data_IF_522871524822
#
_entry.id   IF_522871524822
#
_cell.length_a   1.000
_cell.length_b   1.000
_cell.length_c   1.000
_cell.angle_alpha   90.00
_cell.angle_beta   90.00
_cell.angle_gamma   90.00
#
_symmetry.space_group_name_H-M   'P 1'
#
loop_
_entity.id
_entity.type
_entity.pdbx_description
1 polymer ?
#
# COMPACT_ATOMS: atom_id res chain seq x y z
N UNK A 1 -8.18 24.31 5.42
CA UNK A 1 -7.32 23.36 5.18
C UNK A 1 -6.01 23.04 5.88
N UNK A 2 -5.65 22.05 6.69
CA UNK A 2 -4.48 21.96 7.56
C UNK A 2 -3.31 21.61 6.69
N UNK A 3 -2.22 21.92 7.51
CA UNK A 3 -0.49 22.34 6.93
C UNK A 3 -0.53 20.90 5.98
N UNK A 4 -0.58 19.83 5.95
CA UNK A 4 -0.25 18.39 5.83
C UNK A 4 -1.25 18.26 4.51
N UNK A 5 -2.76 18.30 5.11
CA UNK A 5 -2.96 18.18 3.41
C UNK A 5 -2.89 19.09 2.51
N UNK A 6 -2.75 20.66 2.61
CA UNK A 6 -1.91 20.86 1.58
C UNK A 6 -0.47 20.87 1.00
N UNK A 7 0.45 20.39 1.62
CA UNK A 7 1.64 19.69 1.24
C UNK A 7 0.82 18.21 0.14
N UNK A 8 0.32 17.25 0.97
CA UNK A 8 -0.17 16.13 0.78
C UNK A 8 -0.90 15.96 -0.68
N UNK A 9 -1.82 17.08 -0.66
CA UNK A 9 -2.73 17.39 -2.10
C UNK A 9 -1.74 17.78 -3.19
N UNK A 10 -0.54 18.76 -2.76
CA UNK A 10 0.38 19.05 -3.51
C UNK A 10 1.54 17.50 -4.41
N UNK A 11 1.88 17.06 -3.30
CA UNK A 11 2.58 15.82 -3.39
C UNK A 11 2.07 15.06 -4.45
N UNK A 12 0.58 15.28 -4.57
CA UNK A 12 -0.35 13.81 -5.11
C UNK A 12 -0.99 14.58 -6.51
N UNK A 13 -0.58 15.52 -6.70
CA UNK A 13 -1.72 16.70 -8.13
C UNK A 13 -2.87 16.37 -7.82
N UNK A 14 -3.55 16.82 -6.36
CA UNK A 14 -5.56 16.58 -6.18
C UNK A 14 -5.44 18.37 -6.52
N UNK A 15 -6.44 18.60 -7.18
CA UNK A 15 -7.20 20.15 -7.24
C UNK A 15 -8.05 20.03 -7.19
N UNK A 16 -9.25 19.08 -6.63
CA UNK A 16 -10.61 18.79 -6.71
C UNK A 16 -10.79 19.21 -4.98
N UNK A 17 -12.20 19.39 -4.80
CA UNK A 17 -12.59 19.55 -3.36
C UNK A 17 -12.22 18.03 -2.65
N UNK A 18 -12.07 18.27 -1.36
CA UNK A 18 -11.94 17.14 -1.02
C UNK A 18 -13.41 16.48 0.36
N UNK A 19 -14.46 15.44 0.16
CA UNK A 19 -15.27 15.66 1.04
C UNK A 19 -15.46 14.23 1.52
N UNK A 20 -16.04 14.09 3.05
CA UNK A 20 -16.11 12.89 3.15
C UNK A 20 -16.79 11.98 3.14
N UNK A 21 -16.80 11.32 2.11
CA UNK A 21 -17.50 10.30 0.84
C UNK A 21 -16.88 9.49 0.34
N UNK A 22 -17.21 8.14 -0.21
CA UNK A 22 -16.29 7.25 -1.06
C UNK A 22 -15.70 7.83 -2.71
N UNK A 23 -16.49 8.70 -2.94
CA UNK A 23 -15.41 9.03 -4.40
C UNK A 23 -14.15 9.86 -3.98
N UNK A 24 -14.36 10.90 -2.98
CA UNK A 24 -12.92 11.35 -2.75
C UNK A 24 -11.63 10.41 -1.88
N UNK A 25 -12.49 9.11 -1.16
CA UNK A 25 -11.76 7.88 -0.84
C UNK A 25 -11.12 7.45 -1.59
N UNK A 26 -12.11 7.03 -2.75
CA UNK A 26 -11.05 6.40 -4.25
C UNK A 26 -10.26 7.09 -4.90
N UNK A 27 -10.87 8.11 -5.17
CA UNK A 27 -9.71 9.37 -5.91
C UNK A 27 -8.48 9.46 -5.29
N UNK A 28 -8.58 9.54 -4.10
CA UNK A 28 -7.63 9.89 -3.01
C UNK A 28 -6.44 8.27 -2.95
N UNK A 29 -7.09 7.41 -2.86
CA UNK A 29 -6.59 5.98 -2.68
C UNK A 29 -5.68 5.79 -4.00
N UNK A 30 -6.73 5.51 -5.55
CA UNK A 30 -5.74 5.99 -6.92
C UNK A 30 -4.86 7.05 -7.06
N UNK A 31 -4.71 7.87 -6.76
CA UNK A 31 -3.73 9.03 -6.89
C UNK A 31 -2.39 8.70 -5.79
N UNK A 32 -2.59 8.18 -4.56
CA UNK A 32 -1.76 8.08 -3.73
C UNK A 32 -0.91 7.18 -4.48
N UNK A 33 -1.31 5.55 -4.63
CA UNK A 33 -0.97 5.02 -5.47
C UNK A 33 0.17 5.54 -6.97
N UNK A 34 -1.04 5.87 -7.44
CA UNK A 34 0.09 6.77 -8.74
C UNK A 34 0.88 7.51 -8.48
N UNK A 35 1.74 8.02 -7.10
CA UNK A 35 2.74 9.16 -7.26
C UNK A 35 3.30 9.12 -5.99
N UNK A 36 3.13 8.60 -4.96
CA UNK A 36 3.99 7.69 -3.64
C UNK A 36 4.40 6.73 -4.35
N UNK A 37 5.40 5.92 -4.44
CA UNK A 37 5.88 4.77 -4.74
C UNK A 37 6.08 3.64 -3.40
N UNK A 38 5.83 2.80 -3.48
CA UNK A 38 6.50 1.41 -2.90
C UNK A 38 7.77 1.68 -2.91
N UNK A 39 8.62 1.58 -2.24
CA UNK A 39 10.08 1.21 -2.28
C UNK A 39 10.58 1.29 -0.23
N UNK A 40 11.84 0.69 -0.68
CA UNK A 40 12.45 -0.13 1.05
C UNK A 40 13.77 0.16 0.77
N UNK A 41 14.46 1.60 0.51
CA UNK A 41 15.57 2.02 0.42
C UNK A 41 16.13 1.77 1.99
N UNK A 42 15.43 2.36 2.68
CA UNK A 42 16.01 2.81 3.98
C UNK A 42 16.41 1.63 4.44
N UNK A 43 15.52 0.28 4.37
CA UNK A 43 16.47 -0.73 5.18
C UNK A 43 17.11 -1.20 4.37
N UNK A 44 17.46 -1.32 3.36
CA UNK A 44 19.07 -1.54 2.73
C UNK A 44 20.02 -0.60 2.46
N UNK A 45 19.96 0.33 2.81
CA UNK A 45 20.75 2.01 3.18
C UNK A 45 20.97 2.27 5.13
N UNK A 46 20.84 1.01 5.57
CA UNK A 46 20.45 0.78 6.88
C UNK A 46 20.40 1.85 7.32
N UNK A 47 19.03 2.70 7.37
CA UNK A 47 18.81 4.23 7.44
C UNK A 47 17.49 3.58 8.43
N UNK A 48 17.31 4.26 9.77
CA UNK A 48 15.77 3.96 10.92
C UNK A 48 14.90 4.65 9.68
N UNK A 49 13.56 3.66 9.93
CA UNK A 49 12.25 3.95 9.70
C UNK A 49 11.32 4.79 11.17
N UNK A 50 11.70 6.20 10.34
CA UNK A 50 10.08 6.85 11.50
C UNK A 50 9.27 6.74 11.22
N UNK A 51 7.84 6.16 12.11
CA UNK A 51 6.48 6.33 12.59
C UNK A 51 6.00 7.58 12.53
N UNK A 52 6.74 8.36 12.92
CA UNK A 52 5.64 9.68 13.49
C UNK A 52 5.34 10.66 12.60
N UNK A 53 4.27 11.04 13.01
CA UNK A 53 3.63 12.18 11.59
C UNK A 53 3.95 12.96 11.11
N UNK A 54 5.54 13.49 12.06
CA UNK A 54 5.73 14.68 11.36
C UNK A 54 7.54 13.78 10.17
N UNK A 55 8.42 12.61 10.57
CA UNK A 55 8.82 12.14 9.76
C UNK A 55 8.11 11.66 8.78
N UNK A 56 7.05 10.98 8.80
CA UNK A 56 6.33 10.40 7.68
C UNK A 56 5.80 11.61 6.47
N UNK A 57 5.47 12.65 6.56
CA UNK A 57 5.25 13.85 5.90
C UNK A 57 6.50 14.24 5.49
N UNK A 58 8.24 14.53 6.39
CA UNK A 58 8.95 14.75 5.38
C UNK A 58 9.50 13.93 4.79
N UNK A 59 9.46 12.99 5.02
CA UNK A 59 10.13 11.89 3.92
C UNK A 59 9.06 11.30 2.48
N UNK A 60 7.73 11.04 2.87
CA UNK A 60 7.30 10.60 1.81
C UNK A 60 6.49 11.98 0.73
N UNK A 61 5.83 13.01 1.50
CA UNK A 61 5.41 13.99 1.02
C UNK A 61 6.68 15.27 0.74
N UNK A 62 7.37 15.85 1.81
CA UNK A 62 8.05 17.36 1.21
C UNK A 62 9.31 16.40 0.80
N UNK A 63 10.06 15.73 0.82
CA UNK A 63 11.38 14.92 0.34
C UNK A 63 10.73 13.81 -0.85
N UNK A 64 9.08 13.50 -1.24
CA UNK A 64 8.86 12.89 -2.10
C UNK A 64 9.71 11.51 -2.53
N UNK A 65 10.14 11.00 -1.82
CA UNK A 65 10.52 9.61 -1.44
C UNK A 65 9.17 8.87 -1.52
N UNK A 66 9.23 7.75 -1.73
CA UNK A 66 7.99 6.28 -1.01
C UNK A 66 8.55 6.13 0.39
N UNK A 67 7.71 4.40 0.36
CA UNK A 67 7.84 3.84 1.76
C UNK A 67 7.54 2.47 1.73
N UNK A 68 7.86 1.45 2.83
CA UNK A 68 6.26 0.65 2.31
C UNK A 68 5.37 0.69 3.09
N UNK A 69 5.13 -0.58 3.66
CA UNK A 69 3.63 -0.58 4.05
C UNK A 69 3.00 0.21 5.61
N UNK A 70 3.74 0.15 6.60
CA UNK A 70 3.90 1.05 7.95
C UNK A 70 4.12 2.74 7.58
N UNK A 71 4.82 3.07 6.38
CA UNK A 71 5.02 4.49 6.05
C UNK A 71 3.61 4.98 5.09
N UNK A 72 3.39 4.51 4.42
CA UNK A 72 2.57 4.52 3.16
C UNK A 72 1.17 4.26 4.17
N UNK A 73 0.45 3.63 4.48
CA UNK A 73 -0.91 3.70 5.29
C UNK A 73 -0.77 5.06 6.68
N UNK A 74 -0.01 4.62 7.09
CA UNK A 74 0.71 5.88 7.96
C UNK A 74 0.32 7.58 7.48
N UNK A 75 0.79 7.48 6.64
CA UNK A 75 0.91 9.19 5.76
C UNK A 75 -0.89 9.09 5.58
N UNK A 76 -0.97 7.95 5.06
CA UNK A 76 -2.62 7.94 4.49
C UNK A 76 -3.76 7.67 5.57
N UNK A 77 -3.15 7.34 6.44
CA UNK A 77 -4.26 7.62 7.50
C UNK A 77 -4.35 9.03 8.18
N UNK A 78 -3.40 9.33 8.31
CA UNK A 78 -3.31 11.16 9.01
C UNK A 78 -3.87 11.54 7.63
N UNK A 79 -3.92 11.69 6.63
CA UNK A 79 -4.58 12.88 5.94
C UNK A 79 -6.13 12.26 5.54
N UNK A 80 -6.20 11.32 5.78
CA UNK A 80 -7.88 10.82 5.89
C UNK A 80 -8.44 11.46 7.08
N UNK A 81 -7.67 11.28 7.89
CA UNK A 81 -8.37 11.71 9.35
C UNK A 81 -8.47 13.41 9.49
N UNK A 82 -7.36 14.06 8.96
CA UNK A 82 -7.29 15.22 9.05
C UNK A 82 -8.19 16.15 8.32
N UNK A 83 -9.11 15.08 6.74
CA UNK A 83 -9.96 15.20 5.93
C UNK A 83 -11.33 15.01 6.80
N UNK A 84 -11.64 14.28 8.11
CA UNK A 84 -12.53 14.05 8.68
C UNK A 84 -12.84 12.74 8.70
N UNK A 85 -12.53 12.21 7.79
CA UNK A 85 -12.82 10.27 7.91
C UNK A 85 -12.65 9.72 9.01
N UNK A 86 -13.60 8.76 9.41
CA UNK A 86 -13.86 7.86 10.36
C UNK A 86 -12.82 6.66 9.75
N UNK A 87 -11.18 6.44 10.08
CA UNK A 87 -10.31 5.83 10.16
C UNK A 87 -9.09 5.22 11.74
N UNK A 88 -9.27 3.83 11.47
CA UNK A 88 -8.01 3.65 11.94
C UNK A 88 -6.96 2.63 11.48
N UNK A 89 -5.49 2.29 11.89
CA UNK A 89 -5.16 1.40 11.41
C UNK A 89 -5.45 -0.44 11.77
N UNK A 90 -5.39 -0.98 11.04
CA UNK A 90 -5.59 -2.42 11.68
C UNK A 90 -3.35 -3.11 11.54
N UNK A 91 -3.77 -4.39 11.94
CA UNK A 91 -2.33 -5.09 11.44
C UNK A 91 -2.50 -6.31 10.79
N UNK A 92 -2.27 -6.86 9.72
CA UNK A 92 -2.29 -8.18 8.86
C UNK A 92 -0.91 -9.32 8.79
N UNK A 93 -1.42 -10.27 8.43
CA UNK A 93 -0.11 -11.24 8.13
C UNK A 93 -0.15 -11.66 6.87
N UNK A 94 1.11 -11.51 6.42
CA UNK A 94 1.14 -11.38 4.75
C UNK A 94 1.26 -13.03 4.67
N UNK A 95 0.30 -13.61 3.86
CA UNK A 95 0.10 -14.76 3.37
C UNK A 95 0.55 -14.96 2.20
N UNK A 96 0.98 -14.48 1.32
CA UNK A 96 0.77 -14.68 -0.26
C UNK A 96 2.18 -15.85 -0.50
N UNK A 97 2.91 -16.36 -0.46
CA UNK A 97 3.87 -17.51 -0.30
C UNK A 97 3.31 -18.76 0.53
N UNK A 98 2.26 -18.76 0.85
CA UNK A 98 1.46 -19.97 1.36
C UNK A 98 2.25 -20.48 2.76
N UNK A 99 2.91 -19.89 3.54
CA UNK A 99 3.62 -20.25 4.65
C UNK A 99 3.06 -21.49 5.13
N UNK A 100 4.48 -22.20 6.00
CA UNK A 100 3.21 -23.63 6.80
C UNK A 100 2.76 -23.33 7.92
N UNK A 101 3.02 -22.29 8.25
CA UNK A 101 2.99 -21.34 9.84
C UNK A 101 2.15 -19.83 9.65
N UNK A 102 0.84 -19.39 10.03
CA UNK A 102 0.94 -18.03 10.05
C UNK A 102 2.06 -16.91 10.53
N UNK A 103 2.77 -16.05 9.35
CA UNK A 103 3.53 -15.16 9.85
C UNK A 103 3.02 -14.08 11.09
N UNK A 104 4.28 -13.56 11.62
CA UNK A 104 3.53 -12.22 12.14
C UNK A 104 2.69 -11.01 11.36
N UNK A 105 1.98 -10.27 12.47
CA UNK A 105 1.79 -9.21 12.12
C UNK A 105 2.52 -7.76 11.54
N UNK A 106 2.65 -8.14 9.83
CA UNK A 106 3.77 -7.37 9.25
C UNK A 106 3.24 -6.19 8.21
N UNK A 107 2.17 -6.47 8.34
CA UNK A 107 1.20 -5.63 7.14
C UNK A 107 0.70 -4.66 7.97
N UNK A 108 0.18 -3.02 7.44
CA UNK A 108 -0.32 -2.12 8.00
C UNK A 108 -1.26 -2.04 6.81
N UNK A 109 -2.24 -1.72 7.42
CA UNK A 109 -3.70 -1.32 6.43
C UNK A 109 -4.85 -0.76 7.25
N UNK A 110 -5.93 0.14 6.68
CA UNK A 110 -6.53 1.12 7.41
C UNK A 110 -8.32 0.43 7.21
N UNK A 111 -9.12 0.60 8.20
CA UNK A 111 -10.46 0.37 8.35
C UNK A 111 -11.11 2.19 8.09
N UNK A 112 -11.74 1.82 7.12
CA UNK A 112 -12.50 3.16 7.03
C UNK A 112 -14.15 3.04 7.14
N UNK A 113 -14.76 3.65 8.50
CA UNK A 113 -15.91 3.58 8.78
C UNK A 113 -16.41 4.97 8.00
N UNK A 114 -17.31 4.77 6.85
CA UNK A 114 -17.93 5.97 6.08
C UNK A 114 -19.62 4.99 5.52
N UNK A 115 -20.88 6.01 5.97
CA UNK A 115 -22.14 6.02 5.70
C UNK A 115 -22.32 4.44 6.07
N UNK A 116 -22.59 4.10 7.55
CA UNK A 116 -22.85 2.95 8.15
C UNK A 116 -22.00 1.52 7.18
N UNK A 117 -21.18 1.74 6.59
CA UNK A 117 -20.44 0.67 6.27
C UNK A 117 -18.82 1.12 5.98
N UNK A 118 -18.51 -0.32 5.98
CA UNK A 118 -16.80 -0.86 6.99
C UNK A 118 -16.25 -0.96 5.30
N UNK A 119 -15.06 -0.09 5.20
CA UNK A 119 -14.16 -0.54 3.81
C UNK A 119 -12.58 -0.48 4.82
N UNK A 120 -12.06 -1.25 3.80
CA UNK A 120 -10.75 -1.33 3.79
C UNK A 120 -10.01 -0.28 2.78
N UNK A 121 -8.97 0.02 3.27
CA UNK A 121 -8.19 0.79 2.47
C UNK A 121 -6.59 0.45 2.77
N UNK A 122 -5.99 -0.09 1.70
CA UNK A 122 -4.62 0.01 1.56
C UNK A 122 -3.44 0.25 0.69
N UNK A 123 -2.76 1.17 0.81
CA UNK A 123 -1.75 1.63 -0.01
C UNK A 123 -0.45 1.54 -0.05
N UNK A 124 -0.30 0.46 0.40
CA UNK A 124 1.29 -0.43 1.07
C UNK A 124 1.82 -1.53 0.99
N UNK A 125 1.03 -2.12 0.39
CA UNK A 125 0.89 -3.65 0.31
C UNK A 125 2.47 -4.42 -1.14
N UNK A 126 2.76 -2.99 -1.78
CA UNK A 126 3.66 -3.25 -3.28
C UNK A 126 2.99 -3.35 -4.15
N UNK A 127 3.80 -4.14 -4.90
CA UNK A 127 3.00 -4.88 -6.46
C UNK A 127 1.91 -4.88 -6.57
N UNK A 128 1.11 -5.69 -5.57
CA UNK A 128 -0.37 -5.71 -5.77
C UNK A 128 -1.37 -5.24 -4.39
N UNK A 129 -0.87 -3.63 -4.19
CA UNK A 129 -1.69 -2.95 -3.42
C UNK A 129 -2.78 -2.56 -4.07
N UNK A 130 -3.84 -2.51 -3.43
CA UNK A 130 -5.08 -2.13 -3.60
C UNK A 130 -5.20 -0.73 -4.50
N UNK A 131 -6.35 -0.42 -5.15
CA UNK A 131 -5.72 0.74 -5.78
C UNK A 131 -7.62 1.43 -5.93
N UNK A 132 -8.34 0.74 -5.13
CA UNK A 132 -9.71 1.23 -4.47
C UNK A 132 -9.66 0.63 -3.14
N UNK A 133 -10.57 1.45 -2.29
CA UNK A 133 -10.96 0.64 -1.50
C UNK A 133 -11.73 -0.49 -1.29
N UNK A 134 -11.74 -1.41 -0.42
CA UNK A 134 -12.98 -2.47 -0.69
C UNK A 134 -13.66 -2.76 0.35
N UNK A 135 -15.00 -2.88 0.18
CA UNK A 135 -16.22 -3.01 1.41
C UNK A 135 -15.94 -4.19 2.10
N UNK A 136 -15.74 -4.45 3.00
CA UNK A 136 -15.74 -5.33 4.18
C UNK A 136 -16.88 -6.47 4.25
N UNK A 137 -17.47 -7.07 2.87
CA UNK A 137 -18.49 -7.84 3.19
C UNK A 137 -17.74 -8.99 2.28
N UNK A 138 -18.22 -10.15 2.74
CA UNK A 138 -17.32 -11.61 2.30
C UNK A 138 -18.00 -12.27 1.05
N UNK A 139 -17.01 -12.61 0.46
CA UNK A 139 -17.24 -13.33 -0.44
C UNK A 139 -17.49 -12.69 -2.14
N UNK A 140 -17.89 -10.75 -2.10
CA UNK A 140 -18.25 -9.79 -2.80
C UNK A 140 -17.03 -9.87 -3.44
N UNK A 141 -16.68 -10.24 -4.88
CA UNK A 141 -16.04 -9.84 -5.83
C UNK A 141 -16.00 -8.32 -6.80
N UNK A 142 -15.41 -7.45 -6.13
CA UNK A 142 -14.65 -6.31 -5.73
C UNK A 142 -14.04 -5.64 -6.95
N UNK A 143 -14.27 -4.89 -8.07
CA UNK A 143 -13.38 -4.76 -9.21
C UNK A 143 -12.69 -3.18 -8.96
N UNK A 144 -11.24 -3.25 -8.56
CA UNK A 144 -10.56 -2.19 -8.73
C UNK A 144 -10.05 -1.82 -10.46
N UNK A 145 -9.49 -0.51 -10.06
CA UNK A 145 -8.36 -0.09 -11.53
C UNK A 145 -7.71 -0.87 -12.06
N UNK A 146 -7.10 -1.93 -10.83
CA UNK A 146 -5.80 -2.66 -11.43
C UNK A 146 -6.20 -4.27 -11.18
N UNK A 147 -7.62 -4.62 -10.59
CA UNK A 147 -8.24 -5.97 -10.33
C UNK A 147 -9.11 -6.44 -9.54
N UNK A 148 -9.52 -7.37 -9.50
CA UNK A 148 -10.56 -7.91 -8.75
C UNK A 148 -10.16 -8.56 -7.72
N UNK A 149 -10.87 -8.06 -6.67
CA UNK A 149 -10.30 -8.54 -4.85
C UNK A 149 -11.52 -9.01 -4.59
N UNK A 150 -11.59 -9.85 -3.44
CA UNK A 150 -12.67 -10.28 -2.81
C UNK A 150 -11.82 -10.60 -1.42
N UNK A 151 -13.23 -10.60 -0.24
CA UNK A 151 -12.58 -10.32 1.14
C UNK A 151 -12.99 -11.94 1.46
N UNK A 152 -12.55 -12.91 1.88
CA UNK A 152 -12.97 -14.79 2.64
C UNK A 152 -13.46 -13.98 4.43
N UNK A 153 -14.35 -14.67 5.12
CA UNK A 153 -14.79 -14.11 6.40
C UNK A 153 -14.10 -15.67 7.18
N UNK A 154 -13.06 -16.06 8.13
CA UNK A 154 -13.26 -17.19 8.38
C UNK A 154 -12.60 -16.58 10.26
N UNK A 155 -13.97 -17.29 10.74
CA UNK A 155 -14.32 -16.98 12.19
C UNK A 155 -14.15 -15.16 12.27
N UNK A 156 -13.22 -14.81 13.20
CA UNK A 156 -13.18 -13.62 13.50
C UNK A 156 -12.52 -12.99 12.55
N UNK A 157 -11.47 -13.58 11.40
CA UNK A 157 -10.39 -12.79 10.75
C UNK A 157 -10.99 -12.83 8.98
N UNK A 158 -10.62 -11.75 8.92
CA UNK A 158 -10.82 -11.39 7.16
C UNK A 158 -9.11 -11.78 6.26
N UNK A 159 -9.22 -12.23 4.98
CA UNK A 159 -8.69 -13.09 4.36
C UNK A 159 -8.85 -11.87 2.74
N UNK A 160 -8.48 -10.71 2.55
CA UNK A 160 -7.93 -10.29 1.12
C UNK A 160 -7.91 -11.17 0.13
N UNK A 161 -8.29 -11.21 -0.89
CA UNK A 161 -7.77 -12.34 -1.99
C UNK A 161 -8.02 -11.39 -3.29
N UNK A 162 -6.92 -12.13 -4.18
CA UNK A 162 -6.85 -10.82 -5.60
C UNK A 162 -7.27 -12.34 -6.56
N UNK A 163 -7.47 -11.66 -7.61
CA UNK A 163 -7.96 -12.61 -8.85
C UNK A 163 -6.91 -12.54 -10.03
N UNK A 164 -5.47 -13.69 -9.95
CA UNK A 164 -4.88 -14.07 -10.56
C UNK A 164 -5.05 -15.01 -12.08
N UNK A 165 -5.15 -14.92 -12.74
CA UNK A 165 -5.33 -15.44 -14.24
C UNK A 165 -6.77 -16.82 -13.48
N UNK A 166 -7.82 -16.22 -13.20
CA UNK A 166 -8.86 -16.77 -12.98
C UNK A 166 -8.80 -17.68 -11.45
N UNK A 167 -7.85 -17.68 -10.95
CA UNK A 167 -7.50 -18.14 -9.36
C UNK A 167 -7.37 -17.39 -8.36
N UNK A 168 -7.74 -17.43 -7.47
CA UNK A 168 -8.00 -16.51 -6.04
C UNK A 168 -6.37 -16.50 -5.42
N UNK A 169 -5.67 -15.64 -4.82
CA UNK A 169 -4.50 -16.31 -4.25
C UNK A 169 -4.57 -14.98 -3.10
N UNK A 170 -4.58 -15.92 -1.98
CA UNK A 170 -4.82 -15.11 -0.47
C UNK A 170 -3.15 -14.03 -0.32
N UNK A 171 -3.85 -12.76 0.12
CA UNK A 171 -2.66 -11.48 -0.09
C UNK A 171 -2.50 -11.64 1.67
N UNK A 172 -2.89 -10.90 2.42
CA UNK A 172 -2.62 -11.43 3.79
C UNK A 172 -4.56 -11.60 4.83
N UNK A 173 -4.13 -11.90 6.04
CA UNK A 173 -5.04 -12.28 6.98
C UNK A 173 -5.08 -11.10 7.89
N UNK A 174 -6.42 -10.83 7.93
CA UNK A 174 -6.55 -9.59 9.64
C UNK A 174 -7.64 -9.26 10.51
N UNK A 175 -7.33 -9.41 11.42
CA UNK A 175 -8.51 -9.20 12.43
C UNK A 175 -9.14 -7.68 12.46
N UNK A 176 -9.66 -7.39 13.18
CA UNK A 176 -10.69 -5.76 13.45
C UNK A 176 -9.74 -5.43 14.95
N UNK A 177 -8.90 -5.91 15.24
CA UNK A 177 -8.13 -5.38 16.40
C UNK A 177 -7.78 -4.42 16.56
N UNK A 178 -7.94 -3.53 17.82
CA UNK A 178 -7.08 -2.05 17.61
C UNK A 178 -5.59 -2.11 17.70
N UNK A 179 -5.13 -1.35 17.29
CA UNK A 179 -3.90 -1.43 17.06
C UNK A 179 -3.16 0.00 17.94
N UNK A 180 -1.73 0.23 18.49
CA UNK A 180 -0.95 1.06 18.91
C UNK A 180 -0.20 1.34 18.05
N UNK A 181 0.22 2.48 18.05
CA UNK A 181 2.04 3.18 17.86
C UNK A 181 2.72 1.88 17.99
N UNK A 182 3.03 1.69 19.07
CA UNK A 182 4.01 0.47 19.01
C UNK A 182 3.81 -0.64 18.32
N UNK A 183 2.45 -1.05 18.20
CA UNK A 183 2.57 -2.12 17.51
C UNK A 183 2.94 -2.44 16.15
N UNK A 184 2.69 -0.96 15.40
CA UNK A 184 3.14 -0.83 14.19
C UNK A 184 5.12 -0.17 14.05
N UNK A 185 5.78 0.23 15.26
CA UNK A 185 7.31 0.28 15.40
C UNK A 185 7.90 -0.97 15.53
N UNK A 186 6.75 -2.08 16.39
CA UNK A 186 7.47 -3.54 16.06
C UNK A 186 7.04 -4.47 15.03
N UNK A 187 5.91 -4.05 14.39
CA UNK A 187 6.28 -5.09 12.82
C UNK A 187 7.10 -4.09 11.79
N UNK A 188 7.32 -2.82 11.88
CA UNK A 188 8.19 -2.16 11.16
C UNK A 188 10.06 -2.56 11.64
N UNK A 189 10.18 -3.03 13.15
CA UNK A 189 11.08 -3.23 13.37
C UNK A 189 11.87 -4.72 12.91
N UNK A 190 10.92 -5.72 13.09
CA UNK A 190 10.59 -6.87 12.46
C UNK A 190 11.01 -6.65 10.75
N UNK A 191 10.25 -6.54 9.82
CA UNK A 191 10.16 -6.31 8.37
C UNK A 191 11.65 -5.55 8.16
N UNK A 192 12.04 -4.85 8.77
CA UNK A 192 13.29 -3.89 8.52
C UNK A 192 14.87 -4.83 9.04
N UNK A 193 14.33 -5.37 10.34
CA UNK A 193 15.99 -6.03 10.99
C UNK A 193 15.50 -7.29 11.06
N UNK A 194 14.67 -8.01 11.21
CA UNK A 194 14.67 -9.61 11.45
C UNK A 194 15.73 -10.37 10.11
N UNK A 195 17.06 -10.95 10.66
CA UNK A 195 18.00 -11.11 9.36
C UNK A 195 17.00 -12.19 7.59
N UNK A 196 16.49 -13.04 7.77
CA UNK A 196 15.47 -13.43 7.01
C UNK A 196 14.19 -12.64 6.50
N UNK A 197 14.16 -11.62 6.55
CA UNK A 197 13.37 -10.56 6.03
C UNK A 197 13.39 -10.06 4.49
N UNK A 198 12.77 -10.50 3.55
CA UNK A 198 13.11 -10.59 2.09
C UNK A 198 13.13 -8.99 1.84
N UNK A 199 13.06 -7.89 2.39
CA UNK A 199 13.08 -7.01 2.42
C UNK A 199 14.73 -5.95 2.62
N UNK A 200 15.78 -7.12 3.12
CA UNK A 200 16.39 -7.28 3.89
C UNK A 200 17.78 -7.28 2.65
N UNK A 201 16.79 -8.14 1.53
CA UNK A 201 17.81 -8.87 0.67
C UNK A 201 17.42 -8.90 -0.70
N UNK A 202 16.49 -7.97 -0.99
CA UNK A 202 16.08 -7.31 -2.70
C UNK A 202 15.48 -5.90 -2.91
N UNK A 203 16.00 -4.88 -3.57
CA UNK A 203 15.11 -3.61 -3.90
C UNK A 203 14.42 -3.83 -4.83
N UNK A 204 13.27 -3.50 -3.42
CA UNK A 204 11.62 -3.40 -4.24
C UNK A 204 11.39 -2.17 -4.61
N UNK A 205 10.71 -1.69 -5.76
CA UNK A 205 9.76 -0.56 -5.94
C UNK A 205 8.87 -0.56 -6.74
N UNK A 206 7.62 -0.12 -6.80
CA UNK A 206 6.45 -0.28 -7.08
C UNK A 206 5.35 1.12 -7.22
N UNK A 207 5.15 1.07 -8.31
CA UNK A 207 4.20 2.60 -8.78
C UNK A 207 3.44 2.28 -9.71
N UNK A 208 2.01 2.51 -9.27
CA UNK A 208 0.84 2.23 -10.02
C UNK A 208 0.60 3.76 -10.81
N UNK A 209 -0.27 2.78 -12.26
CA UNK A 209 -0.52 4.32 -13.19
C UNK A 209 -1.75 4.26 -13.26
N UNK A 210 -2.39 5.72 -13.96
CA UNK A 210 -3.83 5.88 -13.77
C UNK A 210 -4.27 4.66 -14.70
N UNK A 211 -3.60 4.12 -16.05
CA UNK A 211 -4.26 3.33 -17.15
C UNK A 211 -4.86 1.51 -16.43
N UNK A 212 -4.16 1.82 -15.19
CA UNK A 212 -4.13 -0.03 -14.78
C UNK A 212 -2.85 -0.71 -14.54
N UNK A 213 -2.17 0.34 -15.07
CA UNK A 213 -0.88 -0.13 -15.34
C UNK A 213 -0.12 -0.36 -14.12
N UNK A 214 1.38 -0.91 -13.98
CA UNK A 214 2.08 -0.49 -12.86
C UNK A 214 3.61 -0.59 -13.54
N UNK A 215 4.51 0.10 -13.00
CA UNK A 215 5.91 -0.17 -13.07
C UNK A 215 6.45 -1.01 -11.57
N UNK A 216 7.21 -2.17 -11.54
CA UNK A 216 7.90 -2.75 -10.72
C UNK A 216 9.41 -3.01 -10.88
N UNK A 217 9.74 -2.87 -9.98
CA UNK A 217 11.41 -2.78 -9.66
C UNK A 217 11.74 -4.09 -8.29
N UNK A 218 12.60 -4.86 -9.09
CA UNK A 218 13.32 -6.07 -8.11
C UNK A 218 14.43 -6.46 -8.72
N UNK A 219 15.70 -5.84 -7.39
CA UNK A 219 16.68 -5.19 -7.89
C UNK A 219 17.00 -4.75 -9.27
N UNK A 220 17.48 -5.53 -9.98
CA UNK A 220 17.85 -4.94 -11.36
C UNK A 220 16.79 -5.47 -12.38
N UNK A 221 15.50 -6.27 -12.23
CA UNK A 221 14.59 -6.70 -12.91
C UNK A 221 13.62 -5.52 -13.09
N UNK A 222 13.34 -4.89 -14.21
CA UNK A 222 11.99 -3.73 -14.31
C UNK A 222 10.69 -4.78 -15.14
N UNK A 223 9.91 -5.25 -14.29
CA UNK A 223 8.69 -5.42 -15.20
C UNK A 223 7.45 -4.01 -15.44
N UNK A 224 6.98 -3.85 -16.67
CA UNK A 224 6.12 -2.88 -16.97
C UNK A 224 5.16 -4.07 -16.87
N UNK A 225 3.79 -3.47 -16.19
CA UNK A 225 2.35 -4.21 -16.56
C UNK A 225 1.66 -2.81 -17.14
N UNK A 226 1.28 -3.29 -18.42
CA UNK A 226 0.27 -2.83 -18.75
C UNK A 226 -1.05 -3.73 -19.21
N UNK A 227 -2.36 -3.06 -19.10
CA UNK A 227 -3.78 -3.56 -18.64
C UNK A 227 -3.69 -5.79 -18.97
N UNK A 228 -3.06 -5.53 -17.85
CA UNK A 228 -2.32 -7.46 -17.16
C UNK A 228 -1.22 -7.99 -18.32
N UNK A 229 -1.08 -7.21 -19.27
CA UNK A 229 0.42 -7.25 -20.20
C UNK A 229 1.87 -7.22 -19.48
N UNK A 230 2.19 -7.79 -19.03
CA UNK A 230 4.00 -8.23 -18.92
C UNK A 230 4.61 -8.12 -19.96
N UNK A 231 5.66 -6.75 -19.59
CA UNK A 231 6.86 -6.39 -20.52
C UNK A 231 8.23 -6.17 -19.54
N UNK A 232 9.14 -6.75 -19.80
CA UNK A 232 10.43 -6.81 -18.97
C UNK A 232 11.43 -6.42 -19.68
N UNK A 233 12.13 -5.48 -19.22
CA UNK A 233 13.44 -4.96 -19.56
C UNK A 233 14.55 -4.99 -18.20
N UNK A 234 16.08 -5.24 -18.89
CA UNK A 234 16.76 -5.30 -17.75
C UNK A 234 16.81 -3.38 -17.73
N UNK A 235 16.88 -2.94 -16.46
CA UNK A 235 17.87 -1.40 -16.54
C UNK A 235 18.58 -1.05 -17.30
N UNK A 236 19.85 -1.59 -18.16
CA UNK A 236 20.59 -1.42 -18.81
C UNK A 236 20.06 -0.88 -20.41
N UNK A 237 19.26 -2.26 -20.29
CA UNK A 237 18.28 -2.06 -22.03
C UNK A 237 17.81 -0.66 -22.23
N UNK A 238 16.92 -0.49 -21.30
CA UNK A 238 16.27 0.78 -21.02
C UNK A 238 17.17 1.82 -21.34
N UNK A 239 18.45 2.10 -20.71
CA UNK A 239 19.57 3.28 -20.94
C UNK A 239 19.96 3.51 -22.05
N UNK A 240 20.41 2.02 -23.26
CA UNK A 240 20.37 2.26 -24.43
C UNK A 240 19.47 2.89 -25.47
N UNK A 241 17.65 2.80 -25.11
CA UNK A 241 16.65 2.92 -25.87
C UNK A 241 16.46 4.83 -25.84
N UNK A 242 16.82 4.92 -25.12
CA UNK A 242 16.37 6.93 -24.50
C UNK A 242 17.78 7.59 -24.83
N UNK A 243 19.61 7.04 -24.80
CA UNK A 243 20.61 8.35 -24.85
C UNK A 243 21.13 7.46 -26.61
N UNK A 244 20.86 7.24 -27.80
CA UNK A 244 21.38 6.34 -28.70
C UNK A 244 20.18 7.19 -29.96
#
# INVERSE_FOLDING_TARGET
MTPILNHYFARINWSGAAAVNIDTLRALHLKHNCTIPFENLDVLLPREMQLDDQSLEEKLVIARRGGYCFEQNGVFERVLRELGFNVRSLLGRVVLSNPPALPPRTHRLLLVELEEEKWIADVGFGGQTLTAPIRLVPDLVQTTPHGEYRLLQEGDDWVLQFNHHQHWQSMYRFDLCEQQQSDYVMGNFWSAHWPQSHFRHHLLMCRHLPDGGKLTLTNFHFPIMKMGTRWSSEIYRMWRRYML
#
